data_IF_143326786108
#
_entry.id   IF_143326786108
#
_cell.length_a   1.000
_cell.length_b   1.000
_cell.length_c   1.000
_cell.angle_alpha   90.00
_cell.angle_beta   90.00
_cell.angle_gamma   90.00
#
_symmetry.space_group_name_H-M   'P 1'
#
loop_
_entity.id
_entity.type
_entity.pdbx_description
1 polymer ?
#
# COMPACT_ATOMS: atom_id res chain seq x y z
N UNK A 1 3.82 14.01 9.41
CA UNK A 1 4.80 14.06 10.69
C UNK A 1 6.00 13.77 10.26
N UNK A 2 7.43 14.48 10.35
CA UNK A 2 8.55 14.08 10.64
C UNK A 2 8.85 12.84 10.50
N UNK A 3 8.46 11.67 11.26
CA UNK A 3 8.70 10.20 11.19
C UNK A 3 8.21 9.93 10.08
N UNK A 4 7.47 9.99 9.80
CA UNK A 4 6.82 9.50 8.30
C UNK A 4 7.95 9.53 7.40
N UNK A 5 7.90 10.84 6.92
CA UNK A 5 9.18 10.92 6.05
C UNK A 5 10.58 10.33 6.43
N UNK A 6 10.84 10.41 7.67
CA UNK A 6 12.26 9.32 7.97
C UNK A 6 12.31 8.21 7.21
N UNK A 7 10.59 7.31 7.38
CA UNK A 7 10.50 5.99 7.26
C UNK A 7 10.30 6.31 6.04
N UNK A 8 10.36 7.27 5.00
CA UNK A 8 10.02 6.62 3.60
C UNK A 8 11.86 6.98 3.68
N UNK A 9 12.60 7.58 3.69
CA UNK A 9 13.61 7.44 3.49
C UNK A 9 14.76 6.30 3.88
N UNK A 10 14.24 5.47 4.74
CA UNK A 10 14.73 4.13 4.99
C UNK A 10 13.95 2.56 3.80
N UNK A 11 13.02 2.95 2.99
CA UNK A 11 12.74 2.42 2.37
C UNK A 11 12.90 2.32 0.85
N UNK A 12 13.35 1.63 -0.04
CA UNK A 12 13.56 1.45 -1.53
C UNK A 12 12.51 2.18 -2.69
N UNK A 13 11.31 1.75 -1.60
CA UNK A 13 9.52 1.48 -2.81
C UNK A 13 8.75 2.41 -1.50
N UNK A 14 7.52 2.64 -1.77
CA UNK A 14 6.51 3.21 -1.45
C UNK A 14 5.19 3.10 -1.88
N UNK A 15 3.99 2.21 -1.52
CA UNK A 15 2.85 1.39 -2.31
C UNK A 15 2.38 2.07 -1.53
N UNK A 16 1.37 2.13 -1.96
CA UNK A 16 -0.67 3.12 -2.07
C UNK A 16 -1.32 1.98 -3.06
N UNK A 17 -2.54 2.17 -2.39
CA UNK A 17 -3.69 2.07 -3.26
C UNK A 17 -4.17 3.23 -4.45
N UNK A 18 -4.70 2.75 -5.11
CA UNK A 18 -5.19 3.79 -5.96
C UNK A 18 -6.56 4.75 -5.59
N UNK A 19 -6.99 4.25 -4.38
CA UNK A 19 -8.02 4.95 -4.02
C UNK A 19 -7.30 6.30 -3.48
N UNK A 20 -6.21 6.21 -2.34
CA UNK A 20 -5.32 7.43 -1.65
C UNK A 20 -4.87 8.12 -2.80
N UNK A 21 -4.46 7.79 -4.32
CA UNK A 21 -3.94 9.19 -5.25
C UNK A 21 -4.90 9.34 -5.54
N UNK A 22 -6.39 8.90 -6.07
CA UNK A 22 -7.81 9.59 -6.22
C UNK A 22 -8.28 10.77 -4.96
N UNK A 23 -8.02 10.43 -3.58
CA UNK A 23 -8.16 10.91 -2.93
C UNK A 23 -7.68 12.51 -2.44
N UNK A 24 -6.08 11.94 -2.41
CA UNK A 24 -5.12 13.06 -1.66
C UNK A 24 -4.56 13.26 -2.73
N UNK A 25 -3.84 12.90 -4.14
CA UNK A 25 -3.04 12.79 -5.11
C UNK A 25 -1.85 13.13 -4.56
N UNK A 26 -1.31 12.61 -3.92
CA UNK A 26 -0.15 12.65 -2.70
C UNK A 26 1.69 12.59 -3.72
N UNK A 27 2.20 13.25 -3.21
CA UNK A 27 3.68 13.32 -3.65
C UNK A 27 4.71 12.09 -3.59
N UNK A 28 4.28 11.20 -2.87
CA UNK A 28 4.70 10.21 -1.97
C UNK A 28 6.31 10.24 -1.88
N UNK A 29 7.18 11.69 -1.71
CA UNK A 29 8.35 11.96 -1.49
C UNK A 29 8.50 12.46 0.34
N UNK A 30 9.67 11.95 0.46
CA UNK A 30 10.39 12.29 2.18
C UNK A 30 10.90 14.04 2.62
N UNK A 31 10.31 14.70 1.86
CA UNK A 31 10.45 15.85 1.79
C UNK A 31 10.94 16.71 3.35
N UNK A 32 10.68 16.09 4.28
CA UNK A 32 10.82 16.29 5.79
C UNK A 32 12.00 15.85 6.39
N UNK A 33 12.33 14.84 5.78
CA UNK A 33 13.86 14.04 6.23
C UNK A 33 15.37 14.38 5.11
N UNK A 34 16.27 14.07 5.57
CA UNK A 34 17.56 14.28 4.87
C UNK A 34 17.50 12.38 3.84
N UNK A 35 17.35 12.20 2.82
CA UNK A 35 17.81 11.06 2.40
C UNK A 35 17.35 10.65 1.03
N UNK A 36 17.26 9.48 0.37
CA UNK A 36 16.51 9.41 -1.03
C UNK A 36 15.05 9.13 -0.44
N UNK A 37 14.49 9.46 -2.03
CA UNK A 37 12.85 9.45 -2.07
C UNK A 37 12.70 7.92 -2.24
N UNK A 38 11.68 7.10 -1.59
CA UNK A 38 11.22 6.16 -2.47
C UNK A 38 10.63 5.95 -3.47
N UNK A 39 10.78 5.09 -4.09
CA UNK A 39 9.95 4.46 -5.77
C UNK A 39 8.61 4.61 -5.30
N UNK A 40 7.87 5.60 -5.79
CA UNK A 40 6.29 5.37 -5.82
C UNK A 40 5.36 4.04 -6.33
N UNK A 41 4.71 2.90 -5.60
CA UNK A 41 4.21 2.09 -6.07
C UNK A 41 2.51 1.97 -5.96
N UNK A 42 1.79 1.84 -7.06
CA UNK A 42 0.57 2.30 -6.88
C UNK A 42 -0.45 0.72 -7.38
N UNK A 43 -1.03 0.10 -6.77
CA UNK A 43 -1.96 -0.81 -6.80
C UNK A 43 -3.53 -0.33 -7.30
N UNK A 44 -3.44 -0.22 -8.36
CA UNK A 44 -4.38 0.41 -9.24
C UNK A 44 -5.19 -0.76 -10.52
N UNK A 45 -5.92 -2.02 -10.20
CA UNK A 45 -6.38 -3.25 -10.60
C UNK A 45 -7.25 -2.68 -12.14
N UNK A 46 -7.61 -1.47 -12.49
CA UNK A 46 -8.71 -0.84 -13.51
C UNK A 46 -7.50 0.28 -13.82
N UNK A 47 -6.66 0.41 -14.46
CA UNK A 47 -6.17 1.73 -14.50
C UNK A 47 -6.72 2.53 -14.15
N UNK A 48 -7.32 3.42 -12.79
CA UNK A 48 -8.24 4.54 -12.81
C UNK A 48 -7.53 5.55 -12.73
N UNK A 49 -6.05 5.56 -12.30
CA UNK A 49 -4.76 6.54 -12.10
C UNK A 49 -4.82 7.94 -12.59
N UNK A 50 -5.43 8.81 -12.69
CA UNK A 50 -5.44 10.33 -13.36
C UNK A 50 -4.02 10.39 -14.14
N UNK A 51 -4.17 11.28 -15.96
CA UNK A 51 -2.71 11.34 -15.84
C UNK A 51 -2.14 12.55 -15.59
N UNK A 52 -3.36 13.22 -14.58
CA UNK A 52 -3.15 14.59 -13.74
C UNK A 52 -1.91 14.64 -12.68
N UNK A 53 -1.71 13.37 -11.98
CA UNK A 53 -1.61 13.28 -10.41
C UNK A 53 -0.38 14.01 -10.51
N UNK A 54 0.29 14.40 -9.21
CA UNK A 54 1.68 14.99 -9.15
C UNK A 54 2.66 14.26 -9.30
N UNK A 55 2.67 12.42 -9.25
CA UNK A 55 3.74 11.75 -9.74
C UNK A 55 4.28 11.80 -10.92
N UNK A 56 3.04 11.53 -12.07
CA UNK A 56 2.77 12.28 -13.37
C UNK A 56 3.73 13.37 -14.31
N UNK A 57 3.12 14.98 -13.39
CA UNK A 57 3.26 16.08 -13.70
C UNK A 57 4.27 16.82 -13.00
N UNK A 58 4.71 16.01 -11.70
CA UNK A 58 6.00 16.81 -10.91
C UNK A 58 6.95 16.69 -11.24
N UNK A 59 8.23 17.34 -11.99
CA UNK A 59 9.29 16.87 -11.89
C UNK A 59 10.17 16.41 -10.39
N UNK A 60 9.56 17.04 -9.43
CA UNK A 60 10.27 16.73 -8.01
C UNK A 60 9.55 15.52 -7.65
N UNK A 61 9.07 15.18 -8.42
CA UNK A 61 8.29 13.19 -7.66
C UNK A 61 8.38 12.56 -8.71
N UNK A 62 9.47 11.11 -8.00
CA UNK A 62 9.86 10.08 -9.06
C UNK A 62 8.48 9.73 -9.76
N UNK A 63 8.72 8.92 -10.74
CA UNK A 63 7.96 8.13 -11.67
C UNK A 63 7.50 7.15 -11.15
N UNK A 64 6.00 6.70 -11.19
CA UNK A 64 5.33 5.75 -10.28
C UNK A 64 5.61 4.56 -11.08
N UNK A 65 5.34 3.27 -10.38
CA UNK A 65 5.41 1.91 -10.83
C UNK A 65 3.78 1.99 -10.33
N UNK A 66 3.24 1.36 -11.27
CA UNK A 66 1.30 0.82 -11.68
C UNK A 66 1.56 -0.42 -11.82
N UNK A 67 0.39 -1.13 -10.87
CA UNK A 67 0.34 -2.70 -11.07
C UNK A 67 -1.27 -2.81 -11.58
N UNK A 68 -1.59 -3.45 -12.49
CA UNK A 68 -2.70 -3.40 -12.72
C UNK A 68 -3.26 -4.35 -12.92
N UNK A 69 -4.90 -5.24 -13.04
CA UNK A 69 -5.17 -6.78 -13.04
C UNK A 69 -5.18 -7.36 -14.54
N UNK A 70 -4.21 -8.67 -14.75
CA UNK A 70 -4.46 -9.50 -15.57
C UNK A 70 -5.90 -9.38 -15.81
N UNK A 71 -6.55 -9.21 -17.10
CA UNK A 71 -8.04 -9.75 -17.90
C UNK A 71 -8.63 -8.45 -18.56
N UNK A 72 -8.07 -7.19 -18.08
CA UNK A 72 -8.59 -5.87 -18.58
C UNK A 72 -7.50 -5.46 -19.86
N UNK A 73 -8.14 -6.28 -21.06
CA UNK A 73 -7.27 -5.86 -22.20
C UNK A 73 -8.27 -5.58 -23.30
N UNK A 74 -9.34 -4.96 -23.24
CA UNK A 74 -10.31 -4.10 -23.67
C UNK A 74 -9.53 -3.15 -24.20
N UNK A 75 -9.64 -1.99 -25.66
CA UNK A 75 -9.07 -1.08 -25.91
C UNK A 75 -8.95 0.20 -25.11
N UNK A 76 -9.84 0.48 -23.83
CA UNK A 76 -9.34 1.52 -23.05
C UNK A 76 -8.60 1.13 -22.17
N UNK A 77 -8.24 0.23 -21.59
CA UNK A 77 -7.74 -0.20 -20.71
C UNK A 77 -6.10 -0.19 -21.34
N UNK A 78 -5.72 -0.97 -22.75
CA UNK A 78 -4.65 -0.60 -23.67
C UNK A 78 -4.13 0.91 -23.77
N UNK A 79 -5.01 1.93 -24.11
CA UNK A 79 -4.93 3.23 -24.61
C UNK A 79 -4.62 4.22 -23.41
N UNK A 80 -5.49 3.56 -21.90
CA UNK A 80 -4.89 4.06 -20.82
C UNK A 80 -3.49 3.95 -20.17
N UNK A 81 -3.22 2.87 -20.58
CA UNK A 81 -1.83 2.27 -20.16
C UNK A 81 -0.43 2.94 -20.84
N UNK A 82 -0.75 3.07 -22.08
CA UNK A 82 0.07 3.75 -23.15
C UNK A 82 0.11 5.42 -23.16
N UNK A 83 -1.36 6.13 -22.50
CA UNK A 83 -0.73 7.08 -22.00
C UNK A 83 -0.28 7.12 -20.15
N UNK A 84 -0.22 6.51 -19.59
CA UNK A 84 0.44 6.41 -18.58
C UNK A 84 1.94 6.10 -18.76
N UNK A 85 2.10 5.35 -19.44
CA UNK A 85 3.64 5.63 -19.90
C UNK A 85 3.93 6.39 -20.76
N UNK A 86 3.18 6.91 -21.46
CA UNK A 86 3.74 8.11 -21.95
C UNK A 86 4.74 9.53 -21.05
N UNK A 87 3.94 9.21 -20.21
CA UNK A 87 3.99 10.34 -19.39
C UNK A 87 5.18 9.48 -18.18
N UNK A 88 5.62 8.85 -18.14
CA UNK A 88 6.80 8.36 -17.73
C UNK A 88 6.43 7.02 -16.65
N UNK A 89 5.60 6.82 -16.32
CA UNK A 89 5.14 5.73 -15.44
C UNK A 89 5.40 4.45 -16.00
N UNK A 90 6.09 3.59 -15.27
CA UNK A 90 6.23 2.12 -15.48
C UNK A 90 4.88 0.98 -15.25
N UNK A 91 4.29 0.99 -15.97
CA UNK A 91 3.09 -0.18 -15.97
C UNK A 91 3.29 -1.61 -15.95
N UNK A 92 2.54 -2.45 -15.18
CA UNK A 92 2.84 -3.64 -15.06
C UNK A 92 1.63 -4.75 -15.03
N UNK A 93 1.36 -5.46 -15.56
CA UNK A 93 -0.03 -6.58 -15.18
C UNK A 93 0.15 -7.34 -14.21
N UNK A 94 -0.24 -7.37 -13.29
CA UNK A 94 -0.32 -8.84 -12.42
C UNK A 94 -1.50 -9.64 -12.70
N UNK A 95 -1.23 -11.02 -11.97
CA UNK A 95 -2.28 -11.82 -11.82
C UNK A 95 -3.09 -10.82 -10.80
N UNK A 96 -4.67 -11.45 -10.87
CA UNK A 96 -5.66 -11.44 -10.00
C UNK A 96 -6.18 -12.37 -9.37
N UNK A 97 -6.62 -11.65 -8.24
CA UNK A 97 -7.45 -12.65 -6.84
C UNK A 97 -9.17 -11.92 -6.97
N UNK A 98 -9.44 -12.63 -6.50
CA UNK A 98 -11.24 -12.26 -5.90
C UNK A 98 -10.87 -11.92 -4.53
N UNK A 99 -11.77 -10.51 -4.27
CA UNK A 99 -12.11 -9.79 -3.50
C UNK A 99 -13.43 -10.31 -2.45
N UNK A 100 -13.67 -10.01 -1.75
CA UNK A 100 -14.57 -10.12 -0.28
C UNK A 100 -15.48 -9.73 -1.17
N UNK A 101 -15.47 -8.56 -2.11
CA UNK A 101 -16.51 -7.80 -2.80
C UNK A 101 -16.84 -8.54 -3.86
N UNK A 102 -16.28 -9.22 -4.02
CA UNK A 102 -16.43 -9.86 -5.40
C UNK A 102 -15.93 -9.20 -6.52
N UNK A 103 -14.89 -8.27 -6.58
CA UNK A 103 -14.44 -7.69 -7.20
C UNK A 103 -13.06 -8.32 -7.62
N UNK A 104 -12.03 -8.42 -8.63
CA UNK A 104 -10.80 -8.74 -9.11
C UNK A 104 -10.04 -7.77 -8.57
N UNK A 105 -9.16 -7.87 -7.79
CA UNK A 105 -7.91 -6.69 -7.05
C UNK A 105 -6.48 -7.87 -8.09
N UNK A 106 -5.44 -7.17 -8.05
CA UNK A 106 -4.07 -7.53 -7.88
C UNK A 106 -3.77 -8.45 -6.82
N UNK A 107 -3.05 -9.47 -7.42
CA UNK A 107 -2.62 -9.96 -6.15
C UNK A 107 -1.31 -9.38 -5.64
N UNK A 108 -1.34 -9.10 -4.63
CA UNK A 108 -0.01 -8.99 -3.69
C UNK A 108 1.02 -9.13 -3.92
N UNK A 109 1.13 -10.78 -3.90
CA UNK A 109 2.27 -12.05 -4.09
C UNK A 109 2.42 -11.30 -5.12
N UNK A 110 1.89 -11.82 -6.63
CA UNK A 110 2.28 -11.60 -7.55
C UNK A 110 3.21 -9.95 -7.87
N UNK A 111 2.49 -8.76 -7.27
CA UNK A 111 2.71 -7.73 -6.79
C UNK A 111 4.28 -7.44 -6.64
N UNK A 112 4.36 -7.87 -5.06
CA UNK A 112 5.43 -7.64 -4.16
C UNK A 112 6.71 -8.77 -5.42
N UNK A 113 6.68 -10.18 -5.82
CA UNK A 113 7.75 -10.81 -7.00
C UNK A 113 8.00 -9.67 -8.22
N UNK A 114 7.28 -8.79 -8.24
CA UNK A 114 7.69 -8.16 -9.78
C UNK A 114 8.49 -7.07 -9.08
N UNK A 115 7.69 -6.17 -8.21
CA UNK A 115 8.72 -5.27 -7.20
C UNK A 115 9.96 -5.77 -7.15
N UNK A 116 10.56 -6.98 -6.41
CA UNK A 116 11.95 -7.69 -5.97
C UNK A 116 12.21 -7.89 -7.23
N UNK A 117 11.66 -8.17 -8.42
CA UNK A 117 13.08 -8.16 -9.42
C UNK A 117 13.07 -7.23 -10.13
N UNK A 118 12.46 -5.56 -9.58
CA UNK A 118 13.16 -4.71 -10.00
C UNK A 118 14.04 -3.65 -9.19
N UNK A 119 14.57 -4.83 -8.61
CA UNK A 119 15.59 -4.21 -7.41
C UNK A 119 15.63 -3.63 -5.90
N UNK A 120 13.44 -3.57 -5.90
CA UNK A 120 13.16 -3.09 -4.58
C UNK A 120 13.08 -3.68 -3.79
N UNK A 121 13.65 -4.04 -2.72
CA UNK A 121 14.14 -4.92 -1.59
C UNK A 121 13.53 -4.63 0.02
N UNK A 122 13.10 -3.27 0.23
CA UNK A 122 12.15 -3.08 1.13
C UNK A 122 10.68 -1.85 0.72
N UNK A 123 9.87 -2.08 1.18
CA UNK A 123 8.22 -1.33 0.92
C UNK A 123 8.07 -1.20 1.56
N UNK A 124 7.76 0.35 1.97
CA UNK A 124 6.62 0.93 3.09
C UNK A 124 5.44 0.85 2.45
N UNK A 125 4.47 0.23 2.63
CA UNK A 125 2.87 0.31 2.78
C UNK A 125 2.40 1.51 3.38
N UNK A 126 1.52 2.48 2.56
CA UNK A 126 0.69 3.79 3.13
C UNK A 126 -0.69 4.31 2.75
N UNK A 127 -1.25 4.70 3.61
CA UNK A 127 -2.42 4.94 3.00
C UNK A 127 -3.40 4.08 2.46
N UNK A 128 -4.60 4.69 2.19
CA UNK A 128 -5.84 3.62 1.86
C UNK A 128 -6.19 2.42 2.68
N UNK A 129 -7.59 2.17 3.27
CA UNK A 129 -7.78 1.25 4.21
C UNK A 129 -8.23 -0.13 3.17
N UNK A 130 -8.16 -0.21 1.95
CA UNK A 130 -8.12 -1.24 1.48
C UNK A 130 -6.68 -2.09 0.74
N UNK A 131 -5.97 -1.50 0.73
CA UNK A 131 -4.52 -2.16 0.60
C UNK A 131 -4.07 -2.79 2.04
N UNK A 132 -3.58 -1.65 2.80
CA UNK A 132 -3.36 -2.03 4.36
C UNK A 132 -4.25 -3.39 4.98
N UNK A 133 -5.53 -2.96 4.62
CA UNK A 133 -6.12 -4.37 4.36
C UNK A 133 -6.18 -5.90 4.07
N UNK A 134 -6.00 -5.69 2.49
CA UNK A 134 -5.29 -7.16 1.95
C UNK A 134 -3.77 -7.08 2.29
N UNK A 135 -3.12 -6.53 2.82
CA UNK A 135 -1.24 -6.81 3.67
C UNK A 135 -2.14 -7.22 4.77
N UNK A 136 -2.90 -7.43 5.29
CA UNK A 136 -3.04 -7.79 6.95
C UNK A 136 -3.75 -9.23 6.65
N UNK A 137 -4.69 -9.02 5.87
CA UNK A 137 -5.60 -10.76 5.10
C UNK A 137 -4.37 -11.60 4.81
N UNK A 138 -3.40 -11.36 3.79
CA UNK A 138 -2.49 -12.06 3.20
C UNK A 138 -1.27 -12.47 4.23
N UNK A 139 -1.06 -11.45 5.27
CA UNK A 139 -0.14 -11.44 6.38
C UNK A 139 -0.62 -12.95 7.28
N UNK A 140 -2.16 -13.42 7.19
CA UNK A 140 -2.59 -14.29 8.26
C UNK A 140 -2.27 -15.42 7.61
N UNK A 141 -1.79 -15.73 6.21
CA UNK A 141 -1.41 -16.89 5.89
C UNK A 141 -0.04 -16.86 5.56
N UNK A 142 0.84 -15.77 5.01
CA UNK A 142 2.08 -15.58 4.53
C UNK A 142 2.38 -14.74 5.61
N UNK A 143 4.38 -14.72 5.82
CA UNK A 143 4.93 -13.92 6.17
C UNK A 143 5.00 -12.72 5.06
N UNK A 144 4.62 -11.62 5.27
CA UNK A 144 4.76 -10.48 3.83
C UNK A 144 4.91 -8.82 4.44
N UNK A 145 4.74 -9.00 5.75
CA UNK A 145 4.87 -7.60 6.95
C UNK A 145 5.90 -8.29 7.74
N UNK A 146 7.00 -7.54 7.94
CA UNK A 146 7.91 -7.94 8.66
C UNK A 146 7.81 -6.63 9.99
N UNK A 147 6.74 -5.47 9.76
CA UNK A 147 7.03 -4.73 10.81
C UNK A 147 5.91 -3.86 10.64
N UNK A 148 5.02 -3.47 11.63
CA UNK A 148 4.04 -2.85 11.58
C UNK A 148 4.01 -1.35 12.62
N UNK A 149 3.55 -0.20 12.14
CA UNK A 149 4.00 0.85 12.97
C UNK A 149 2.44 1.58 13.02
N UNK A 150 2.17 1.83 14.04
CA UNK A 150 0.66 2.22 14.15
C UNK A 150 0.81 3.79 15.16
N UNK A 151 0.46 4.71 14.43
CA UNK A 151 0.17 6.24 15.05
C UNK A 151 -1.41 6.33 15.70
N UNK A 152 -0.75 7.21 16.80
CA UNK A 152 -2.21 7.39 17.22
C UNK A 152 -2.23 8.76 17.73
N UNK A 153 -2.37 9.43 17.12
CA UNK A 153 -2.41 11.42 17.51
C UNK A 153 -3.53 11.73 18.67
N UNK A 154 -3.36 12.63 19.40
CA UNK A 154 -4.72 13.26 20.40
C UNK A 154 -5.69 13.68 19.46
N UNK A 155 -6.42 13.21 18.73
CA UNK A 155 -7.17 14.06 17.98
C UNK A 155 -8.35 13.43 17.71
N UNK A 156 -9.56 13.75 17.76
CA UNK A 156 -10.85 13.81 17.21
C UNK A 156 -11.52 14.25 15.82
N UNK A 157 -11.28 13.20 15.22
CA UNK A 157 -11.88 13.26 13.73
C UNK A 157 -12.98 12.58 13.56
N UNK A 158 -13.58 11.66 14.31
CA UNK A 158 -14.65 10.85 13.62
C UNK A 158 -14.32 9.40 12.67
N UNK A 159 -15.27 8.88 12.29
CA UNK A 159 -15.50 7.54 11.54
C UNK A 159 -14.87 7.19 10.27
N UNK A 160 -13.28 7.67 10.53
CA UNK A 160 -12.40 7.02 9.56
C UNK A 160 -11.94 5.62 9.97
N UNK A 161 -11.88 4.39 9.31
CA UNK A 161 -11.55 3.20 9.87
C UNK A 161 -10.42 3.22 8.56
N UNK A 162 -8.97 3.04 9.72
CA UNK A 162 -7.65 2.66 8.95
C UNK A 162 -8.01 1.42 8.10
N UNK A 163 -8.39 0.10 8.44
CA UNK A 163 -8.89 -1.13 7.87
C UNK A 163 -10.23 -1.23 7.73
N UNK A 164 -10.01 -1.88 6.58
CA UNK A 164 -11.90 -2.23 5.99
C UNK A 164 -12.19 -4.01 6.67
N UNK A 165 -13.38 -4.43 6.52
CA UNK A 165 -13.70 -5.42 6.92
C UNK A 165 -13.44 -6.35 7.77
N UNK A 166 -13.81 -7.69 8.29
CA UNK A 166 -13.59 -8.15 9.22
C UNK A 166 -12.05 -9.18 8.50
N UNK A 167 -10.71 -8.48 9.85
CA UNK A 167 -9.49 -9.25 9.52
C UNK A 167 -10.10 -10.95 10.05
N UNK A 168 -10.74 -11.78 9.67
CA UNK A 168 -11.07 -13.27 10.44
C UNK A 168 -10.53 -14.12 9.03
N UNK A 169 -10.01 -15.18 9.85
CA UNK A 169 -9.53 -16.65 8.68
C UNK A 169 -10.53 -16.79 7.87
N UNK A 170 -10.84 -17.08 6.52
CA UNK A 170 -11.71 -17.16 5.82
C UNK A 170 -12.08 -18.85 5.87
N UNK A 171 -12.14 -19.50 6.93
CA UNK A 171 -12.69 -20.98 7.43
C UNK A 171 -12.82 -20.79 9.01
N UNK A 172 -14.12 -20.95 9.19
CA UNK A 172 -14.66 -20.94 10.22
C UNK A 172 -14.25 -22.43 10.87
N UNK A 173 -12.93 -22.80 11.64
CA UNK A 173 -12.60 -23.68 11.93
C UNK A 173 -13.22 -23.66 13.47
N UNK A 174 -14.40 -24.87 13.58
CA UNK A 174 -14.77 -25.22 15.01
C UNK A 174 -14.05 -25.46 15.86
N UNK A 175 -13.29 -24.56 16.60
CA UNK A 175 -12.69 -24.47 17.76
C UNK A 175 -11.59 -23.78 17.86
N UNK A 176 -11.46 -22.74 16.60
CA UNK A 176 -10.37 -21.66 16.96
C UNK A 176 -11.51 -20.39 17.42
N UNK A 177 -10.73 -19.54 18.80
CA UNK A 177 -11.22 -18.48 19.02
C UNK A 177 -10.51 -17.76 17.82
N UNK A 178 -11.34 -17.18 17.21
CA UNK A 178 -10.83 -16.18 16.07
C UNK A 178 -10.07 -14.76 16.73
N UNK A 179 -9.00 -14.68 16.44
CA UNK A 179 -7.91 -13.96 16.86
C UNK A 179 -7.81 -13.14 15.79
N UNK A 180 -8.11 -12.15 15.74
CA UNK A 180 -7.86 -10.64 15.11
C UNK A 180 -6.33 -10.84 15.28
N UNK A 181 -5.45 -10.21 14.44
CA UNK A 181 -4.02 -10.44 13.67
C UNK A 181 -3.66 -8.84 14.95
N UNK A 182 -2.39 -9.13 15.61
CA UNK A 182 -2.14 -8.44 16.96
C UNK A 182 -0.06 -8.31 16.67
N UNK A 183 -0.14 -7.02 17.48
CA UNK A 183 1.02 -7.07 17.63
C UNK A 183 1.84 -8.06 18.48
N UNK A 184 3.00 -8.82 18.42
CA UNK A 184 3.88 -9.43 19.09
C UNK A 184 4.78 -8.47 19.76
N UNK A 185 4.72 -8.51 21.15
CA UNK A 185 6.14 -7.37 22.10
C UNK A 185 5.95 -6.34 21.63
N UNK A 186 4.75 -5.43 21.38
CA UNK A 186 4.56 -3.76 20.98
C UNK A 186 5.37 -3.19 21.38
N UNK A 187 6.42 -2.43 20.69
CA UNK A 187 7.14 -1.08 21.54
C UNK A 187 5.53 -0.13 21.25
N UNK A 188 6.17 0.91 22.27
CA UNK A 188 5.68 1.91 22.74
C UNK A 188 6.82 3.34 22.54
N UNK A 189 6.37 4.41 21.73
CA UNK A 189 7.49 5.66 21.66
C UNK A 189 6.38 6.87 21.42
N UNK A 190 6.38 7.98 22.37
CA UNK A 190 5.96 9.11 22.50
C UNK A 190 7.13 9.84 21.18
N UNK A 191 6.34 10.59 20.59
CA UNK A 191 6.71 11.07 19.61
C UNK A 191 5.97 12.69 19.23
N UNK A 192 6.72 13.74 19.67
CA UNK A 192 5.69 15.39 19.66
C UNK A 192 4.76 14.85 21.07
N UNK A 193 3.48 15.07 20.14
CA UNK A 193 2.63 14.70 20.67
C UNK A 193 1.44 13.00 20.83
N UNK A 194 2.29 12.44 19.62
CA UNK A 194 1.55 11.13 18.97
C UNK A 194 2.47 10.47 19.71
N UNK A 195 1.32 9.25 19.86
CA UNK A 195 1.63 7.63 20.33
C UNK A 195 2.18 6.59 19.18
N UNK A 196 3.35 6.11 19.25
CA UNK A 196 3.62 5.27 17.74
C UNK A 196 4.00 3.69 18.22
N UNK A 197 2.98 2.97 18.28
CA UNK A 197 3.10 1.65 18.69
C UNK A 197 3.54 0.76 17.50
N UNK A 198 5.02 0.30 17.94
CA UNK A 198 5.64 -0.78 16.63
C UNK A 198 5.54 -2.12 16.84
N UNK A 199 5.60 -3.01 15.99
CA UNK A 199 5.90 -4.03 16.37
C UNK A 199 5.81 -5.40 15.45
N UNK A 200 5.48 -7.05 15.22
CA UNK A 200 6.08 -7.36 13.82
C UNK A 200 4.29 -8.32 14.53
N UNK A 201 3.68 -8.93 13.31
CA UNK A 201 2.58 -9.55 13.54
C UNK A 201 2.74 -10.54 13.95
N UNK A 202 1.53 -11.13 15.38
CA UNK A 202 1.51 -12.28 16.36
C UNK A 202 0.54 -13.14 15.26
N UNK A 203 1.40 -14.03 13.88
CA UNK A 203 0.77 -14.90 13.42
C UNK A 203 1.41 -16.03 13.88
#
# INVERSE_FOLDING_TARGET
MKMTHMLRTLHDGIMVGVGTVLADNPSLNARLAEGSNPRPIIIDTHLRCPMTIKLLTMPTCEKPIIFFGRGSQDTETLERKQALEALGARVFECNTTRGEDSCDHVDLRDAFRIVKQLGISSVMVEGGSAILTSCLQEATHRHIIDLVVVTVAPTFIGGLRAVGGLLTPSTPSVATTSTFPRLKQPRYHVLEEDLVILGQLDN
#
